data_IF_685688330248
#
_entry.id   IF_685688330248
#
_cell.length_a   1.000
_cell.length_b   1.000
_cell.length_c   1.000
_cell.angle_alpha   90.00
_cell.angle_beta   90.00
_cell.angle_gamma   90.00
#
_symmetry.space_group_name_H-M   'P 1'
#
loop_
_entity.id
_entity.type
_entity.pdbx_description
1 polymer ?
#
# COMPACT_ATOMS: atom_id res chain seq x y z
N UNK A 1 -19.84 54.77 -44.30
CA UNK A 1 -20.55 53.62 -43.71
C UNK A 1 -19.88 51.99 -43.40
N UNK A 2 -18.66 52.07 -42.36
CA UNK A 2 -18.29 50.58 -42.21
C UNK A 2 -18.87 50.15 -41.60
N UNK A 3 -19.46 48.58 -42.06
CA UNK A 3 -19.91 47.69 -41.19
C UNK A 3 -19.05 46.93 -40.10
N UNK A 4 -18.99 47.35 -38.44
CA UNK A 4 -17.84 46.63 -37.62
C UNK A 4 -18.46 44.85 -37.75
N UNK A 5 -18.37 44.19 -38.36
CA UNK A 5 -18.02 42.59 -38.06
C UNK A 5 -17.97 42.50 -36.40
N UNK A 6 -18.74 41.92 -35.81
CA UNK A 6 -17.98 40.98 -34.50
C UNK A 6 -17.90 40.21 -34.20
N UNK A 7 -16.56 40.08 -34.27
CA UNK A 7 -16.34 38.38 -34.41
C UNK A 7 -16.54 37.78 -32.68
N UNK A 8 -17.51 36.89 -32.71
CA UNK A 8 -17.66 35.98 -31.52
C UNK A 8 -17.19 34.39 -31.54
N UNK A 9 -16.07 34.81 -30.60
CA UNK A 9 -15.40 33.90 -30.43
C UNK A 9 -16.32 33.13 -29.47
N UNK A 10 -16.35 31.57 -30.14
CA UNK A 10 -17.04 30.72 -29.26
C UNK A 10 -15.66 29.85 -28.65
N UNK A 11 -15.80 30.20 -27.26
CA UNK A 11 -15.38 29.12 -26.22
C UNK A 11 -15.69 28.04 -26.28
N UNK A 12 -15.21 26.76 -26.90
CA UNK A 12 -15.20 25.76 -26.30
C UNK A 12 -15.01 24.94 -25.45
N UNK A 13 -16.08 25.23 -24.46
CA UNK A 13 -15.91 24.36 -23.15
C UNK A 13 -15.77 23.26 -23.06
N UNK A 14 -14.58 22.61 -22.80
CA UNK A 14 -14.27 21.21 -22.89
C UNK A 14 -14.83 20.92 -21.62
N UNK A 15 -15.85 20.08 -21.51
CA UNK A 15 -16.64 19.58 -20.63
C UNK A 15 -15.73 18.38 -20.15
N UNK A 16 -14.56 18.41 -19.41
CA UNK A 16 -13.89 17.99 -18.32
C UNK A 16 -15.08 17.20 -17.55
N UNK A 17 -15.06 15.74 -18.13
CA UNK A 17 -16.12 14.67 -17.21
C UNK A 17 -15.64 14.51 -15.93
N UNK A 18 -16.45 14.99 -15.33
CA UNK A 18 -15.96 14.87 -13.76
C UNK A 18 -15.88 13.40 -13.06
N UNK A 19 -14.88 13.04 -12.22
CA UNK A 19 -14.62 11.64 -11.97
C UNK A 19 -15.51 11.55 -10.54
N UNK A 20 -16.30 10.47 -10.61
CA UNK A 20 -16.90 10.37 -9.57
C UNK A 20 -16.15 9.55 -8.02
N UNK A 21 -16.41 9.56 -7.14
CA UNK A 21 -15.56 8.58 -6.04
C UNK A 21 -15.67 7.05 -6.16
N UNK A 22 -17.01 7.01 -6.30
CA UNK A 22 -17.15 5.53 -7.03
C UNK A 22 -16.55 4.77 -8.20
N UNK A 23 -15.66 6.06 -8.94
CA UNK A 23 -15.36 5.78 -10.19
C UNK A 23 -13.76 5.27 -9.64
N UNK A 24 -13.34 6.36 -8.97
CA UNK A 24 -11.87 6.04 -8.46
C UNK A 24 -11.65 4.45 -7.26
N UNK A 25 -12.90 4.12 -6.44
CA UNK A 25 -12.80 2.89 -5.88
C UNK A 25 -12.92 1.65 -7.06
N UNK A 26 -13.85 2.06 -8.19
CA UNK A 26 -13.75 0.83 -9.23
C UNK A 26 -12.35 0.88 -9.71
N UNK A 27 -11.28 1.40 -9.89
CA UNK A 27 -10.23 1.76 -10.75
C UNK A 27 -9.10 1.01 -9.76
N UNK A 28 -8.89 1.31 -8.42
CA UNK A 28 -8.22 0.06 -7.54
C UNK A 28 -9.12 -1.19 -7.64
N UNK A 29 -10.32 -1.15 -7.40
CA UNK A 29 -10.38 -2.56 -7.25
C UNK A 29 -10.41 -3.38 -8.76
N UNK A 30 -10.47 -2.31 -9.59
CA UNK A 30 -10.04 -3.76 -11.17
C UNK A 30 -8.56 -4.24 -10.94
N UNK A 31 -7.67 -2.85 -10.10
CA UNK A 31 -6.39 -3.36 -10.41
C UNK A 31 -6.17 -4.21 -9.07
N UNK A 32 -7.04 -4.09 -7.63
CA UNK A 32 -6.85 -5.50 -6.40
C UNK A 32 -7.82 -5.34 -6.16
N UNK A 33 -9.05 -6.75 -6.42
CA UNK A 33 -10.37 -6.71 -6.57
C UNK A 33 -10.73 -7.34 -5.20
N UNK A 34 -11.32 -6.68 -4.51
CA UNK A 34 -11.76 -6.80 -2.88
C UNK A 34 -11.69 -8.32 -2.63
N UNK A 35 -12.18 -9.50 -2.95
CA UNK A 35 -11.70 -11.00 -2.71
C UNK A 35 -10.41 -11.31 -2.61
N UNK A 36 -9.81 -10.51 -2.79
CA UNK A 36 -8.47 -11.11 -3.14
C UNK A 36 -8.27 -10.64 -1.65
N UNK A 37 -8.32 -10.10 -0.68
CA UNK A 37 -8.32 -9.53 1.07
C UNK A 37 -8.22 -11.03 1.54
N UNK A 38 -7.47 -10.98 2.89
CA UNK A 38 -7.68 -11.83 3.60
C UNK A 38 -9.18 -12.09 4.38
N UNK A 39 -9.50 -13.25 5.22
CA UNK A 39 -10.67 -13.53 6.02
C UNK A 39 -11.04 -12.26 6.87
N UNK A 40 -10.25 -11.94 7.73
CA UNK A 40 -9.94 -11.33 8.87
C UNK A 40 -10.14 -9.66 8.36
N UNK A 41 -9.98 -9.42 7.08
CA UNK A 41 -9.77 -7.77 6.74
C UNK A 41 -10.67 -7.18 6.44
N UNK A 42 -10.90 -5.77 6.37
CA UNK A 42 -11.77 -4.82 6.38
C UNK A 42 -11.48 -3.47 5.73
N UNK A 43 -10.85 -4.50 4.24
CA UNK A 43 -10.59 -3.63 3.05
C UNK A 43 -12.03 -2.92 1.96
N UNK A 44 -11.64 -1.84 1.53
CA UNK A 44 -12.94 -1.21 0.74
C UNK A 44 -13.32 -0.11 1.29
N UNK A 45 -14.61 0.63 0.71
CA UNK A 45 -14.68 1.48 1.25
C UNK A 45 -15.28 1.75 3.02
N UNK A 46 -14.52 2.70 4.00
CA UNK A 46 -14.56 2.83 5.29
C UNK A 46 -16.07 3.99 5.82
N UNK A 47 -15.94 4.99 5.20
CA UNK A 47 -16.68 5.98 5.26
C UNK A 47 -17.18 6.69 4.18
N UNK A 48 -18.47 7.62 4.28
CA UNK A 48 -18.86 8.65 3.10
C UNK A 48 -19.37 7.88 2.02
N UNK A 49 -19.80 9.02 1.13
CA UNK A 49 -20.99 8.84 0.68
C UNK A 49 -20.16 8.54 -1.22
N UNK A 50 -20.38 7.67 -2.53
CA UNK A 50 -19.42 7.68 -3.06
C UNK A 50 -19.76 8.21 -4.42
N UNK A 51 -21.02 9.31 -4.46
CA UNK A 51 -22.06 9.57 -5.61
C UNK A 51 -21.22 10.85 -6.01
N UNK A 52 -20.21 11.85 -5.01
CA UNK A 52 -19.44 12.97 -5.21
C UNK A 52 -18.97 13.12 -6.33
N UNK A 53 -18.51 13.92 -6.86
CA UNK A 53 -17.25 14.40 -7.90
C UNK A 53 -15.68 14.48 -6.38
N UNK A 54 -14.78 13.76 -7.21
CA UNK A 54 -13.91 14.19 -6.64
C UNK A 54 -13.37 15.21 -7.15
N UNK A 55 -12.64 16.03 -5.69
CA UNK A 55 -12.24 17.40 -5.58
C UNK A 55 -10.85 17.24 -5.69
N UNK A 56 -10.30 16.47 -5.03
CA UNK A 56 -8.92 15.66 -5.20
C UNK A 56 -8.69 14.52 -3.92
N UNK A 57 -7.87 13.71 -4.11
CA UNK A 57 -7.72 12.34 -3.21
C UNK A 57 -6.22 12.30 -2.71
N UNK A 58 -6.04 12.43 -1.51
CA UNK A 58 -4.93 12.09 -0.60
C UNK A 58 -4.40 10.69 0.37
N UNK A 59 -3.52 10.10 -0.47
CA UNK A 59 -3.21 8.90 -0.51
C UNK A 59 -1.87 8.75 1.03
N UNK A 60 -2.43 8.04 1.16
CA UNK A 60 -1.96 7.84 2.67
C UNK A 60 -1.40 5.81 3.40
N UNK A 61 -0.72 5.73 4.09
CA UNK A 61 -0.42 4.34 4.69
C UNK A 61 -1.59 4.24 5.79
N UNK A 62 -1.65 5.11 7.15
CA UNK A 62 -2.70 4.89 7.86
C UNK A 62 -3.25 6.22 8.03
N UNK A 63 -4.93 6.25 8.29
CA UNK A 63 -5.83 7.31 8.63
C UNK A 63 -5.48 7.64 10.09
N UNK A 64 -5.40 8.95 10.50
CA UNK A 64 -5.56 9.64 11.54
C UNK A 64 -6.32 10.59 11.38
N UNK A 65 -6.34 11.33 12.36
CA UNK A 65 -7.27 12.74 12.66
C UNK A 65 -6.32 14.08 11.92
N UNK A 66 -4.88 14.02 11.73
CA UNK A 66 -4.27 14.40 10.81
C UNK A 66 -4.24 14.16 9.70
N UNK A 67 -4.15 13.26 9.15
CA UNK A 67 -4.72 13.03 7.60
C UNK A 67 -5.59 13.37 6.76
N UNK A 68 -7.12 13.56 8.43
CA UNK A 68 -7.97 14.36 7.39
C UNK A 68 -8.24 15.33 7.51
N UNK A 69 -7.22 16.35 8.70
CA UNK A 69 -6.47 17.61 8.52
C UNK A 69 -5.82 18.18 7.19
N UNK A 70 -5.07 17.90 7.04
CA UNK A 70 -4.23 17.70 5.51
C UNK A 70 -5.05 17.46 4.46
N UNK A 71 -5.84 16.49 4.60
CA UNK A 71 -6.67 16.37 3.39
C UNK A 71 -8.06 17.45 3.12
N UNK A 72 -8.61 18.47 4.56
CA UNK A 72 -9.16 19.60 4.38
C UNK A 72 -8.21 20.63 3.56
N UNK A 73 -7.32 20.68 4.41
CA UNK A 73 -5.89 21.69 4.11
C UNK A 73 -5.92 21.72 2.72
N UNK A 74 -5.74 20.45 1.96
CA UNK A 74 -5.61 20.25 0.61
C UNK A 74 -6.76 20.81 -0.17
N UNK A 75 -7.95 20.62 0.19
CA UNK A 75 -9.57 20.69 -0.43
C UNK A 75 -9.61 19.26 -1.22
N UNK A 76 -9.10 18.09 -0.84
CA UNK A 76 -9.12 16.60 -0.53
C UNK A 76 -10.33 16.42 -0.06
N UNK A 77 -11.67 15.56 -0.99
CA UNK A 77 -12.89 15.15 -0.07
C UNK A 77 -12.56 13.44 -0.54
N UNK A 78 -11.64 12.44 -1.03
CA UNK A 78 -11.13 11.34 -0.95
C UNK A 78 -9.88 11.31 -0.30
N UNK A 79 -9.81 10.20 0.86
CA UNK A 79 -8.68 9.47 1.41
C UNK A 79 -8.37 7.88 0.70
N UNK A 80 -7.27 7.77 0.02
CA UNK A 80 -6.92 6.66 0.16
C UNK A 80 -5.94 6.28 0.60
N UNK A 81 -6.19 4.67 2.03
CA UNK A 81 -5.01 4.08 2.61
C UNK A 81 -5.34 2.51 2.32
N UNK A 82 -4.05 2.36 2.84
CA UNK A 82 -3.23 1.18 2.93
C UNK A 82 -4.66 0.17 4.27
N UNK A 83 -3.63 0.84 5.60
CA UNK A 83 -4.63 0.45 6.49
C UNK A 83 -5.99 0.36 6.67
N UNK A 84 -7.62 -0.09 6.77
CA UNK A 84 -8.63 0.03 7.02
C UNK A 84 -8.56 0.94 8.66
N UNK A 85 -9.01 2.23 8.26
CA UNK A 85 -9.42 2.90 9.86
C UNK A 85 -10.38 2.09 10.87
N UNK A 86 -11.09 1.53 9.83
CA UNK A 86 -12.19 0.67 10.42
C UNK A 86 -12.11 -0.66 10.63
N UNK A 87 -10.90 -1.23 11.16
CA UNK A 87 -10.15 -2.45 11.58
C UNK A 87 -11.46 -3.54 11.70
N UNK A 88 -11.55 -3.09 13.23
CA UNK A 88 -12.63 -3.64 14.03
C UNK A 88 -14.15 -3.36 13.93
N UNK A 89 -14.62 -3.70 13.82
CA UNK A 89 -16.40 -3.25 14.04
C UNK A 89 -16.46 -2.12 15.06
N UNK A 90 -17.53 -1.34 14.62
CA UNK A 90 -17.50 -0.14 16.20
C UNK A 90 -19.05 -0.29 15.92
N UNK A 91 -19.00 -0.45 17.58
CA UNK A 91 -20.20 -0.06 18.42
C UNK A 91 -21.30 1.17 18.54
N UNK A 92 -20.48 2.26 17.93
CA UNK A 92 -20.74 3.48 18.39
C UNK A 92 -19.85 4.45 17.62
N UNK A 93 -20.31 5.78 17.58
CA UNK A 93 -19.07 6.73 17.01
C UNK A 93 -18.96 7.60 17.84
N UNK A 94 -18.03 8.34 18.64
CA UNK A 94 -17.65 9.00 19.67
C UNK A 94 -16.59 9.02 19.74
N UNK A 95 -15.75 9.94 20.80
CA UNK A 95 -14.96 10.26 21.01
C UNK A 95 -13.98 9.58 21.75
N UNK A 96 -14.46 8.31 21.93
CA UNK A 96 -13.79 7.49 23.08
C UNK A 96 -12.52 6.72 22.42
N UNK A 97 -12.27 6.82 21.50
CA UNK A 97 -10.43 5.89 20.94
C UNK A 97 -10.77 7.01 19.38
N UNK A 98 -9.59 6.94 18.56
CA UNK A 98 -8.55 7.80 17.72
C UNK A 98 -9.43 7.48 16.35
N UNK A 99 -9.96 5.88 16.42
CA UNK A 99 -11.18 5.66 15.72
C UNK A 99 -12.29 6.29 15.27
N UNK A 100 -12.80 6.37 16.01
CA UNK A 100 -14.10 6.76 16.55
C UNK A 100 -14.21 8.60 16.20
N UNK A 101 -13.12 8.73 16.62
CA UNK A 101 -13.01 10.72 16.66
C UNK A 101 -12.70 10.80 14.78
N UNK A 102 -11.68 9.90 14.49
CA UNK A 102 -11.34 10.08 12.91
C UNK A 102 -12.51 10.23 11.85
N UNK A 103 -13.22 8.83 12.52
CA UNK A 103 -14.85 8.84 11.91
C UNK A 103 -15.36 9.96 11.60
N UNK A 104 -15.76 10.23 13.07
CA UNK A 104 -16.70 11.46 13.17
C UNK A 104 -16.42 12.38 12.67
N UNK A 105 -15.11 12.78 12.49
CA UNK A 105 -14.31 14.18 11.90
C UNK A 105 -14.58 14.07 10.51
N UNK A 106 -14.29 13.44 9.44
CA UNK A 106 -14.92 12.54 7.98
C UNK A 106 -16.04 12.76 7.72
N UNK A 107 -16.68 12.23 8.67
CA UNK A 107 -18.16 11.79 8.36
C UNK A 107 -18.66 13.82 7.93
N UNK A 108 -18.23 14.82 9.29
CA UNK A 108 -18.64 15.73 9.62
C UNK A 108 -17.83 16.73 8.42
N UNK A 109 -17.00 16.52 7.14
CA UNK A 109 -16.02 17.08 6.95
C UNK A 109 -16.38 17.02 5.20
N UNK A 110 -17.69 15.61 5.17
CA UNK A 110 -17.67 15.23 3.89
C UNK A 110 -16.96 14.16 3.33
N UNK A 111 -15.88 14.09 4.29
CA UNK A 111 -14.13 13.20 3.10
C UNK A 111 -15.01 11.90 3.70
N UNK A 112 -15.03 11.19 1.90
CA UNK A 112 -14.60 9.54 1.95
C UNK A 112 -13.15 8.82 2.10
N UNK A 113 -13.39 7.78 2.61
CA UNK A 113 -12.62 6.83 2.92
C UNK A 113 -12.58 5.72 2.50
N UNK A 114 -11.45 5.30 1.55
CA UNK A 114 -11.19 3.86 1.10
C UNK A 114 -10.01 3.43 1.20
N UNK A 115 -10.25 1.78 1.98
CA UNK A 115 -8.57 0.99 2.16
C UNK A 115 -8.58 0.03 1.42
N UNK A 116 -7.61 0.45 0.57
CA UNK A 116 -7.34 -1.61 0.05
C UNK A 116 -5.84 -1.85 0.78
N UNK A 117 -6.32 -2.61 1.39
CA UNK A 117 -5.14 -3.49 1.98
C UNK A 117 -4.90 -4.63 1.45
N UNK A 118 -5.11 -5.71 2.60
CA UNK A 118 -4.39 -7.33 1.92
C UNK A 118 -4.95 -7.89 1.04
N UNK A 119 -5.95 -7.24 0.02
CA UNK A 119 -6.43 -7.23 -1.37
C UNK A 119 -4.89 -6.79 -2.65
N UNK A 120 -4.71 -5.23 -1.95
CA UNK A 120 -3.36 -4.64 -2.73
C UNK A 120 -2.26 -5.40 -2.12
N UNK A 121 -1.75 -5.77 -1.09
CA UNK A 121 -0.85 -6.82 -0.95
C UNK A 121 -0.69 -8.02 -1.78
N UNK A 122 -1.83 -9.05 -2.23
CA UNK A 122 -2.15 -9.64 -2.74
C UNK A 122 -1.97 -9.60 -4.40
N UNK A 123 -2.22 -8.52 -5.24
CA UNK A 123 -2.49 -8.50 -6.33
C UNK A 123 -1.11 -8.54 -6.92
N UNK A 124 -1.20 -8.82 -8.14
CA UNK A 124 0.02 -8.19 -8.92
C UNK A 124 0.15 -7.11 -9.50
N UNK A 125 1.59 -6.63 -8.98
CA UNK A 125 2.07 -4.90 -9.43
C UNK A 125 1.39 -4.46 -7.76
N UNK A 126 1.04 -5.01 -6.95
CA UNK A 126 0.69 -4.65 -5.25
C UNK A 126 1.82 -4.50 -4.73
N UNK A 127 1.68 -4.44 -3.46
CA UNK A 127 2.68 -4.08 -2.31
C UNK A 127 3.82 -5.34 -2.64
N UNK A 128 3.78 -6.09 -2.65
CA UNK A 128 4.83 -7.53 -2.11
C UNK A 128 5.70 -6.72 -3.81
N UNK A 129 5.30 -7.02 -4.91
CA UNK A 129 5.69 -6.59 -6.20
C UNK A 129 6.44 -5.37 -6.04
N UNK A 130 5.93 -4.16 -5.56
CA UNK A 130 6.50 -3.21 -4.75
C UNK A 130 7.59 -3.11 -4.42
N UNK A 131 8.01 -4.09 -3.24
CA UNK A 131 9.02 -4.76 -2.26
C UNK A 131 10.16 -5.41 -3.28
N UNK A 132 9.74 -6.11 -4.05
CA UNK A 132 10.74 -6.96 -4.75
C UNK A 132 11.27 -6.06 -6.23
N UNK A 133 10.38 -4.98 -6.92
CA UNK A 133 10.82 -4.17 -7.76
C UNK A 133 11.99 -3.40 -7.02
N UNK A 134 12.33 -2.94 -5.83
CA UNK A 134 12.60 -2.02 -4.69
C UNK A 134 14.13 -2.83 -4.88
N UNK A 135 13.64 -3.63 -4.35
CA UNK A 135 15.05 -5.09 -4.53
C UNK A 135 15.73 -5.61 -5.90
N UNK A 136 15.51 -4.74 -6.60
CA UNK A 136 15.67 -5.48 -8.21
C UNK A 136 15.85 -6.80 -8.48
N UNK A 137 14.55 -7.50 -7.65
CA UNK A 137 14.50 -8.93 -8.13
C UNK A 137 13.53 -9.04 -9.42
N UNK A 138 13.65 -10.53 -9.88
CA UNK A 138 13.43 -10.66 -10.79
C UNK A 138 12.75 -12.05 -10.97
N UNK A 139 12.28 -12.79 -11.97
CA UNK A 139 11.49 -13.81 -12.02
C UNK A 139 10.16 -14.17 -10.86
N UNK A 140 9.28 -13.28 -10.88
CA UNK A 140 8.74 -13.01 -9.36
C UNK A 140 7.29 -14.16 -10.08
N UNK A 141 7.85 -14.94 -8.42
CA UNK A 141 6.19 -15.96 -8.71
C UNK A 141 5.41 -15.47 -6.88
N UNK A 142 3.73 -15.85 -6.96
CA UNK A 142 3.29 -15.81 -5.66
C UNK A 142 3.96 -16.95 -4.49
N UNK A 143 3.26 -16.49 -3.53
CA UNK A 143 4.22 -17.65 -2.19
C UNK A 143 2.80 -17.82 -1.25
N UNK A 144 2.77 -18.60 -0.67
CA UNK A 144 1.27 -18.45 0.54
C UNK A 144 -0.07 -19.05 -0.55
N UNK A 145 -0.84 -18.95 0.25
CA UNK A 145 -2.26 -19.37 -0.45
C UNK A 145 -2.43 -18.17 -1.76
N UNK A 146 -2.40 -18.87 -2.69
CA UNK A 146 -2.62 -18.01 -4.04
C UNK A 146 -4.30 -18.06 -4.42
N UNK A 147 -5.06 -17.29 -5.20
CA UNK A 147 -6.14 -17.40 -5.77
C UNK A 147 -6.37 -16.38 -6.94
N UNK A 148 -7.29 -16.56 -7.99
CA UNK A 148 -7.75 -15.91 -9.02
C UNK A 148 -9.29 -15.06 -8.64
N UNK A 149 -9.11 -13.94 -9.01
CA UNK A 149 -10.92 -13.20 -9.20
C UNK A 149 -10.44 -12.68 -9.91
N UNK A 150 -11.78 -12.19 -10.91
CA UNK A 150 -11.77 -11.56 -11.61
C UNK A 150 -10.81 -11.49 -13.25
N UNK A 151 -10.18 -12.93 -12.84
CA UNK A 151 -8.84 -12.52 -13.76
C UNK A 151 -7.23 -12.34 -13.34
N UNK A 152 -7.60 -11.54 -12.34
CA UNK A 152 -6.58 -10.93 -11.22
C UNK A 152 -6.03 -12.24 -10.51
N UNK A 153 -4.63 -12.51 -10.79
CA UNK A 153 -4.15 -13.52 -9.93
C UNK A 153 -3.25 -12.83 -8.51
N UNK A 154 -3.49 -13.67 -7.28
CA UNK A 154 -2.71 -12.89 -6.31
C UNK A 154 -2.26 -14.18 -5.28
N UNK A 155 -1.40 -13.51 -4.13
CA UNK A 155 -1.19 -14.53 -3.79
C UNK A 155 -0.69 -13.89 -2.42
N UNK A 156 -0.18 -14.55 -1.44
CA UNK A 156 0.02 -13.71 0.31
C UNK A 156 1.75 -13.03 0.45
N UNK A 157 2.82 -13.24 -0.59
CA UNK A 157 3.84 -12.94 -0.78
C UNK A 157 4.44 -13.67 -2.02
N UNK A 158 5.52 -12.99 -2.26
CA UNK A 158 6.38 -12.61 -3.09
C UNK A 158 7.84 -13.49 -3.31
N UNK A 159 8.06 -14.77 -4.26
CA UNK A 159 9.43 -15.34 -3.98
C UNK A 159 9.89 -14.47 -5.62
N UNK A 160 11.62 -13.87 -5.72
CA UNK A 160 12.31 -13.90 -6.97
C UNK A 160 13.62 -14.24 -6.63
N UNK A 161 14.30 -13.58 -7.76
CA UNK A 161 15.97 -14.10 -7.50
C UNK A 161 16.58 -12.61 -7.85
N UNK A 162 17.67 -12.88 -7.57
CA UNK A 162 18.91 -11.48 -8.27
C UNK A 162 19.45 -11.84 -9.08
N UNK A 163 20.00 -10.81 -10.35
CA UNK A 163 20.43 -11.34 -11.05
C UNK A 163 21.69 -11.93 -11.32
N UNK A 164 21.98 -11.26 -9.98
CA UNK A 164 23.43 -11.80 -9.64
C UNK A 164 23.34 -11.87 -8.07
N UNK A 165 24.08 -13.19 -7.99
CA UNK A 165 23.74 -13.39 -6.12
C UNK A 165 24.32 -12.62 -5.28
N UNK A 166 23.98 -12.03 -4.03
CA UNK A 166 24.65 -10.89 -3.50
C UNK A 166 25.65 -11.32 -1.68
N UNK A 167 26.06 -10.81 -0.95
CA UNK A 167 26.53 -11.33 -0.25
C UNK A 167 25.59 -10.87 1.30
N UNK A 168 24.80 -11.13 2.28
CA UNK A 168 24.06 -11.56 3.40
C UNK A 168 24.23 -9.67 3.75
N UNK A 169 25.41 -9.07 4.10
CA UNK A 169 25.63 -8.25 4.09
C UNK A 169 25.22 -7.08 3.37
N UNK A 170 25.49 -7.32 2.35
CA UNK A 170 25.07 -6.50 0.98
C UNK A 170 23.79 -6.50 0.81
N UNK A 171 22.43 -7.42 1.19
CA UNK A 171 21.24 -7.38 1.61
C UNK A 171 20.91 -6.54 2.05
N UNK A 172 21.38 -6.69 3.31
CA UNK A 172 21.32 -6.01 4.43
C UNK A 172 21.00 -4.46 4.17
N UNK A 173 22.75 -3.39 3.51
CA UNK A 173 23.01 -2.59 3.01
C UNK A 173 22.02 -2.24 2.26
N UNK A 174 21.23 -2.85 1.40
CA UNK A 174 20.48 -2.86 0.41
C UNK A 174 19.00 -2.58 1.30
N UNK A 175 18.74 -2.94 1.71
CA UNK A 175 17.13 -3.07 2.36
C UNK A 175 17.19 -1.66 3.09
N UNK A 176 18.91 -1.33 3.97
CA UNK A 176 18.54 0.17 4.68
C UNK A 176 18.17 1.27 3.58
N UNK A 177 19.45 1.18 2.66
CA UNK A 177 19.04 2.38 1.67
C UNK A 177 17.53 2.51 1.16
N UNK A 178 16.85 1.39 0.53
CA UNK A 178 16.03 1.37 -0.46
C UNK A 178 14.53 1.57 0.69
N UNK A 179 14.78 0.93 1.85
CA UNK A 179 13.36 1.18 2.55
C UNK A 179 13.92 2.29 3.71
N UNK A 180 15.07 3.00 3.65
CA UNK A 180 14.96 4.54 4.30
C UNK A 180 15.04 3.69 5.91
N UNK A 181 15.83 2.43 6.06
CA UNK A 181 15.77 2.37 7.32
C UNK A 181 17.06 2.31 8.22
N UNK A 182 17.41 2.31 9.50
CA UNK A 182 18.86 2.66 10.19
C UNK A 182 19.20 1.27 10.49
N UNK A 183 17.68 0.58 10.95
CA UNK A 183 18.32 -0.99 11.79
C UNK A 183 17.36 -1.92 10.95
N UNK A 184 17.92 -2.66 10.88
CA UNK A 184 17.32 -4.01 9.83
C UNK A 184 17.52 -5.07 11.58
N UNK A 185 16.20 -6.28 11.64
CA UNK A 185 16.46 -7.14 12.48
C UNK A 185 16.77 -8.54 11.60
N UNK A 186 17.75 -8.90 11.94
CA UNK A 186 18.07 -10.06 11.45
C UNK A 186 18.83 -11.48 12.24
N UNK A 187 18.43 -12.86 11.69
CA UNK A 187 19.26 -13.61 12.60
C UNK A 187 20.98 -13.67 12.26
N UNK A 188 21.69 -14.64 12.38
CA UNK A 188 22.95 -14.70 11.87
C UNK A 188 22.80 -14.71 10.70
N UNK A 189 23.99 -14.15 9.70
CA UNK A 189 23.71 -13.60 8.46
C UNK A 189 24.73 -14.52 7.70
N UNK A 190 23.75 -15.28 6.50
CA UNK A 190 24.68 -16.37 5.66
C UNK A 190 25.81 -16.07 5.41
N UNK A 191 27.27 -16.90 5.09
CA UNK A 191 28.11 -17.62 5.19
C UNK A 191 27.78 -17.68 3.69
N UNK A 192 26.85 -17.98 2.77
CA UNK A 192 26.50 -18.30 0.99
C UNK A 192 26.41 -16.84 0.82
N UNK A 193 26.24 -16.87 -0.60
CA UNK A 193 25.19 -16.04 -1.41
C UNK A 193 23.89 -16.10 -1.44
N UNK A 194 23.34 -14.83 -1.78
CA UNK A 194 21.74 -15.09 -1.71
C UNK A 194 21.49 -14.90 -2.94
N UNK A 195 20.72 -15.60 -3.66
CA UNK A 195 20.06 -15.59 -4.83
C UNK A 195 18.99 -15.57 -5.15
N UNK A 196 17.89 -16.55 -4.31
CA UNK A 196 16.48 -16.32 -3.90
C UNK A 196 15.98 -16.06 -2.71
N UNK A 197 15.08 -14.67 -2.97
CA UNK A 197 14.29 -13.72 -2.13
C UNK A 197 12.69 -14.22 -2.04
N UNK A 198 12.55 -14.67 -1.11
CA UNK A 198 11.04 -14.91 -0.38
C UNK A 198 10.48 -12.95 0.72
N UNK A 199 9.60 -12.94 0.09
CA UNK A 199 9.32 -11.16 0.83
C UNK A 199 7.73 -11.55 1.18
N UNK A 200 7.20 -10.46 2.12
CA UNK A 200 5.72 -10.22 2.50
C UNK A 200 5.95 -8.56 3.53
N UNK A 201 5.72 -8.30 2.96
CA UNK A 201 5.02 -6.73 3.72
C UNK A 201 4.60 -6.89 4.59
N UNK A 202 4.27 -5.69 5.97
CA UNK A 202 3.47 -6.03 7.06
C UNK A 202 4.06 -7.10 7.92
N UNK A 203 3.26 -7.98 8.48
CA UNK A 203 2.69 -8.80 9.50
C UNK A 203 3.20 -10.81 8.21
N UNK A 204 3.93 -10.44 7.68
CA UNK A 204 4.19 -11.57 6.80
C UNK A 204 4.79 -12.71 7.43
N UNK A 205 5.36 -12.83 8.90
CA UNK A 205 6.36 -13.69 9.36
C UNK A 205 5.88 -15.22 9.22
N UNK A 206 4.16 -15.69 9.06
CA UNK A 206 3.40 -17.00 8.60
C UNK A 206 4.29 -17.63 7.50
N UNK A 207 4.75 -16.45 6.60
CA UNK A 207 5.30 -17.54 4.95
C UNK A 207 6.39 -17.95 5.19
N UNK A 208 7.39 -17.56 6.35
CA UNK A 208 8.79 -18.27 6.76
C UNK A 208 9.19 -19.60 6.44
N UNK A 209 7.71 -20.37 6.63
CA UNK A 209 8.36 -22.09 6.39
C UNK A 209 7.76 -22.15 5.07
N UNK A 210 7.06 -22.01 4.44
CA UNK A 210 6.82 -21.41 2.87
C UNK A 210 8.33 -21.29 2.26
N UNK A 211 8.79 -20.34 2.52
CA UNK A 211 10.02 -19.92 2.06
C UNK A 211 11.24 -20.64 2.06
N UNK A 212 11.21 -20.70 3.58
CA UNK A 212 12.41 -22.47 3.21
C UNK A 212 11.77 -23.20 2.56
N UNK A 213 10.99 -24.38 2.66
CA UNK A 213 10.43 -25.27 1.86
C UNK A 213 10.78 -25.15 0.10
N UNK A 214 10.48 -23.50 -0.36
CA UNK A 214 11.02 -22.87 -1.63
C UNK A 214 12.34 -23.21 -1.81
N UNK A 215 12.85 -23.44 -0.89
CA UNK A 215 14.51 -22.81 -0.90
C UNK A 215 15.03 -21.52 -1.22
N UNK A 216 14.05 -20.48 -0.56
CA UNK A 216 14.73 -19.55 -0.11
C UNK A 216 16.01 -19.31 0.01
N UNK A 217 17.11 -18.20 -0.20
CA UNK A 217 18.36 -18.16 0.39
C UNK A 217 17.83 -16.62 1.46
N UNK A 218 16.83 -15.72 1.54
CA UNK A 218 16.48 -14.65 2.30
C UNK A 218 15.15 -14.73 2.56
N UNK A 219 14.30 -14.02 3.73
CA UNK A 219 12.66 -13.84 3.89
C UNK A 219 12.67 -12.64 4.47
N UNK A 220 12.34 -11.93 3.62
CA UNK A 220 12.21 -9.89 4.34
C UNK A 220 10.78 -9.66 4.37
N UNK A 221 10.35 -9.49 5.91
CA UNK A 221 8.85 -8.86 6.07
C UNK A 221 9.52 -8.03 7.25
N UNK A 222 8.09 -7.11 7.15
CA UNK A 222 8.28 -5.99 7.90
C UNK A 222 8.03 -6.20 9.39
N UNK A 223 7.05 -7.43 9.80
CA UNK A 223 7.75 -7.74 11.47
C UNK A 223 7.59 -9.35 11.71
N UNK A 224 7.96 -9.57 12.59
CA UNK A 224 8.07 -11.05 13.21
C UNK A 224 8.46 -11.01 15.00
N UNK A 225 8.10 -12.45 14.98
CA UNK A 225 8.08 -12.30 17.04
C UNK A 225 9.71 -13.05 17.20
N UNK A 226 10.26 -12.58 18.23
CA UNK A 226 11.21 -12.96 19.01
C UNK A 226 11.98 -14.97 18.50
N UNK A 227 11.07 -15.35 18.89
CA UNK A 227 11.05 -16.89 18.81
C UNK A 227 11.14 -17.06 17.44
N UNK A 228 10.28 -16.84 16.43
CA UNK A 228 10.49 -17.09 15.18
C UNK A 228 11.71 -16.90 14.32
N UNK A 229 12.98 -16.38 15.18
CA UNK A 229 14.11 -16.20 14.66
C UNK A 229 14.72 -17.57 14.73
N UNK A 230 14.51 -18.47 15.83
CA UNK A 230 15.28 -19.48 16.10
C UNK A 230 15.30 -20.49 15.08
N UNK A 231 16.58 -21.14 15.35
CA UNK A 231 16.55 -22.59 14.12
C UNK A 231 16.04 -22.88 12.78
N UNK A 232 17.11 -21.35 12.29
CA UNK A 232 17.03 -20.76 10.87
C UNK A 232 18.43 -20.60 10.43
N UNK A 233 19.14 -21.18 11.17
CA UNK A 233 20.84 -20.81 11.17
C UNK A 233 21.30 -21.37 10.14
N UNK A 234 21.93 -20.27 9.08
CA UNK A 234 22.78 -20.67 8.15
C UNK A 234 21.76 -22.15 7.05
N UNK A 235 20.88 -21.74 7.56
CA UNK A 235 19.44 -22.29 6.61
C UNK A 235 18.48 -21.07 5.64
N UNK A 236 18.44 -20.14 6.43
CA UNK A 236 17.89 -18.56 5.26
C UNK A 236 18.36 -17.44 6.47
N UNK A 237 18.72 -16.30 5.61
CA UNK A 237 18.91 -15.01 5.90
C UNK A 237 17.28 -14.42 5.93
N UNK A 238 17.27 -14.10 7.61
CA UNK A 238 15.59 -13.51 7.87
C UNK A 238 16.16 -11.75 8.19
N UNK A 239 15.51 -11.12 7.25
CA UNK A 239 15.92 -9.53 7.42
C UNK A 239 14.17 -8.81 7.78
N UNK A 240 13.98 -8.40 8.84
CA UNK A 240 12.91 -7.60 9.57
C UNK A 240 13.31 -5.90 9.36
N UNK A 241 12.45 -5.49 8.56
CA UNK A 241 12.64 -3.68 8.29
C UNK A 241 11.72 -3.02 8.58
N UNK A 242 10.77 -3.41 9.43
CA UNK A 242 9.66 -2.28 10.32
C UNK A 242 8.61 -2.44 9.41
N UNK A 243 7.28 -2.86 10.23
CA UNK A 243 6.06 -2.60 9.09
C UNK A 243 5.29 -1.34 8.23
N UNK A 244 5.59 -0.63 8.63
CA UNK A 244 5.68 1.12 8.42
C UNK A 244 6.43 1.27 6.98
N UNK A 245 8.14 0.53 7.12
CA UNK A 245 8.64 1.00 6.09
C UNK A 245 8.53 -0.12 5.00
N UNK A 246 8.10 -0.96 5.00
CA UNK A 246 7.77 -2.10 3.97
C UNK A 246 6.54 -1.76 2.98
N UNK A 247 5.59 -0.79 3.62
CA UNK A 247 4.09 -0.44 3.11
C UNK A 247 4.17 0.81 2.79
N UNK A 248 4.94 1.73 3.37
CA UNK A 248 4.77 3.11 2.93
C UNK A 248 4.97 3.82 1.52
N UNK A 249 5.51 2.57 0.86
CA UNK A 249 5.17 2.90 -1.01
C UNK A 249 3.98 2.37 -1.68
N UNK A 250 2.91 2.11 -0.87
CA UNK A 250 1.77 1.90 -1.06
C UNK A 250 0.84 3.10 -1.84
N UNK A 251 1.41 4.10 -1.20
CA UNK A 251 0.76 5.66 -1.72
C UNK A 251 1.14 5.85 -2.83
N UNK A 252 2.44 5.14 -3.43
CA UNK A 252 2.63 5.50 -5.04
C UNK A 252 1.68 4.41 -5.89
N UNK A 253 1.28 3.50 -5.11
CA UNK A 253 1.21 2.58 -6.29
C UNK A 253 -0.62 3.32 -6.30
N UNK A 254 -1.42 3.37 -5.06
CA UNK A 254 -2.33 4.40 -5.65
C UNK A 254 -2.24 5.72 -6.67
N UNK A 255 -1.55 6.19 -6.74
CA UNK A 255 -1.47 7.57 -7.39
C UNK A 255 -1.14 7.21 -8.70
N UNK A 256 -0.57 6.29 -9.20
CA UNK A 256 -0.52 5.39 -10.22
C UNK A 256 -1.65 5.12 -11.05
N UNK A 257 -2.42 4.18 -10.18
CA UNK A 257 -3.93 3.79 -10.83
C UNK A 257 -4.48 4.61 -10.69
N UNK A 258 -4.82 5.67 -9.81
CA UNK A 258 -5.73 6.74 -10.25
C UNK A 258 -4.79 7.66 -11.26
N UNK A 259 -3.98 8.09 -11.76
CA UNK A 259 -3.52 8.89 -12.43
C UNK A 259 -4.04 8.51 -13.77
N UNK A 260 -3.70 6.70 -14.07
CA UNK A 260 -3.89 5.83 -15.31
C UNK A 260 -5.70 5.86 -15.30
N UNK A 261 -6.38 5.37 -14.50
CA UNK A 261 -7.59 5.37 -14.61
C UNK A 261 -8.29 6.46 -14.40
N UNK A 262 -8.25 7.42 -13.82
CA UNK A 262 -9.16 8.42 -13.70
C UNK A 262 -7.98 9.88 -14.09
N UNK A 263 -8.27 10.08 -15.07
CA UNK A 263 -7.37 11.46 -15.69
C UNK A 263 -8.02 12.99 -15.40
N UNK A 264 -7.29 13.44 -14.82
CA UNK A 264 -7.13 14.92 -13.82
C UNK A 264 -7.72 14.75 -12.70
N UNK A 265 -7.99 13.57 -11.67
CA UNK A 265 -8.10 13.59 -10.90
C UNK A 265 -6.54 14.20 -9.66
N UNK A 266 -7.09 15.34 -8.86
CA UNK A 266 -5.31 15.64 -8.46
C UNK A 266 -5.00 14.58 -7.39
N UNK A 267 -3.91 14.02 -7.37
CA UNK A 267 -3.41 12.98 -5.83
C UNK A 267 -2.00 13.68 -5.21
N UNK A 268 -2.72 13.36 -4.23
CA UNK A 268 -1.32 14.17 -3.46
C UNK A 268 -1.04 12.95 -2.53
N UNK A 269 0.43 12.38 -2.16
CA UNK A 269 0.74 11.19 -1.43
C UNK A 269 1.09 12.46 0.01
N UNK A 270 0.36 12.13 1.06
CA UNK A 270 0.68 12.65 2.34
C UNK A 270 2.30 12.95 2.98
N UNK A 271 2.06 14.13 3.84
CA UNK A 271 3.40 14.66 4.04
C UNK A 271 3.23 14.36 5.62
N UNK A 272 2.52 13.82 6.20
CA UNK A 272 2.30 13.63 7.64
C UNK A 272 2.93 12.15 8.02
N UNK A 273 3.47 11.95 8.22
CA UNK A 273 4.79 10.38 8.85
C UNK A 273 3.67 10.22 9.79
N UNK A 274 2.66 8.47 9.78
CA UNK A 274 2.17 7.87 10.66
C UNK A 274 2.94 6.89 11.49
N UNK A 275 3.99 6.57 10.94
CA UNK A 275 4.85 5.78 11.70
C UNK A 275 4.65 6.17 13.30
N UNK A 276 3.95 4.99 14.09
CA UNK A 276 3.84 4.99 15.59
C UNK A 276 5.23 4.54 16.32
N UNK A 277 6.25 3.97 15.47
CA UNK A 277 7.30 3.68 16.46
C UNK A 277 8.35 4.54 15.75
N UNK A 278 9.16 5.16 17.02
CA UNK A 278 10.60 5.69 17.00
C UNK A 278 11.62 4.72 17.25
N UNK A 279 12.81 5.12 16.11
CA UNK A 279 13.71 4.09 16.78
C UNK A 279 14.79 5.09 16.94
N UNK A 280 15.27 4.94 18.79
CA UNK A 280 15.95 5.83 19.06
C UNK A 280 17.70 5.84 19.74
#
# INVERSE_FOLDING_TARGET
>A
MAEKGKNRTFAVQKHVCSVKIKEVIAALERFAPLPLQSGFDNAGLQVGLTEAEVSGALLCLDVTEAIVDEAIARGCNLIVSHHPLIFRKLSCISDGDYVQRTVFKAIQRGIVIVSMHTNMDSAVGGVNYKIAEKLGLQDLSFIGQQQEVEGVSGGEGVIGRFAKPVAADDLVLLLKKEFGVECVQANQLLRRPIEKVALCGGSGAFLLPEAVRLGADAFVTGEMHYHEFFGREQQIQICVIGHYQSEQYTSEIFREIIMRECAGVPCYITSVNTNPILYL
#
